data_IF_048850262729
#
_entry.id   IF_048850262729
#
_cell.length_a   1.000
_cell.length_b   1.000
_cell.length_c   1.000
_cell.angle_alpha   90.00
_cell.angle_beta   90.00
_cell.angle_gamma   90.00
#
_symmetry.space_group_name_H-M   'P 1'
#
loop_
_entity.id
_entity.type
_entity.pdbx_description
1 polymer ?
#
# COMPACT_ATOMS: atom_id res chain seq x y z
N UNK A 1 -15.96 25.97 -5.39
CA UNK A 1 -14.95 27.46 -5.75
C UNK A 1 -13.51 26.02 -5.74
N UNK A 2 -12.74 26.34 -6.00
CA UNK A 2 -10.99 25.77 -5.88
C UNK A 2 -10.67 25.43 -4.38
N UNK A 3 -11.01 26.26 -3.50
CA UNK A 3 -10.61 26.14 -2.56
C UNK A 3 -11.43 24.97 -1.53
N UNK A 4 -12.55 24.54 -2.01
CA UNK A 4 -13.49 23.14 -1.31
C UNK A 4 -12.71 22.00 -2.05
N UNK A 5 -12.23 21.87 -3.48
CA UNK A 5 -11.08 21.14 -4.23
C UNK A 5 -10.10 20.76 -3.61
N UNK A 6 -9.34 21.90 -3.15
CA UNK A 6 -7.88 21.84 -2.38
C UNK A 6 -8.24 21.07 -0.80
N UNK A 7 -8.79 21.45 -0.24
CA UNK A 7 -9.52 20.71 1.03
C UNK A 7 -9.79 19.37 0.65
N UNK A 8 -10.42 19.00 -0.23
CA UNK A 8 -10.81 17.36 -0.48
C UNK A 8 -9.20 16.97 -1.06
N UNK A 9 -8.67 17.36 -1.84
CA UNK A 9 -7.51 16.46 -1.80
C UNK A 9 -6.81 16.76 -0.69
N UNK A 10 -6.78 17.70 0.00
CA UNK A 10 -5.94 17.82 1.38
C UNK A 10 -6.46 16.46 2.06
N UNK A 11 -7.66 16.16 2.54
CA UNK A 11 -8.33 15.02 3.31
C UNK A 11 -7.96 13.87 2.58
N UNK A 12 -8.23 13.65 1.01
CA UNK A 12 -7.74 12.54 0.43
C UNK A 12 -6.62 11.50 0.85
N UNK A 13 -5.78 12.72 0.76
CA UNK A 13 -3.97 12.70 1.20
C UNK A 13 -3.82 11.70 3.02
N UNK A 14 -5.14 12.83 3.69
CA UNK A 14 -4.35 12.79 4.94
C UNK A 14 -5.02 10.73 5.01
N UNK A 15 -6.39 10.66 4.20
CA UNK A 15 -7.05 9.00 4.43
C UNK A 15 -5.99 8.26 3.80
N UNK A 16 -5.12 8.70 2.86
CA UNK A 16 -3.94 7.52 2.07
C UNK A 16 -3.08 7.51 3.38
N UNK A 17 -2.30 8.50 3.88
CA UNK A 17 -1.76 8.14 5.14
C UNK A 17 -2.46 7.37 6.45
N UNK A 18 -3.60 7.42 6.50
CA UNK A 18 -3.82 6.46 7.50
C UNK A 18 -3.94 5.00 7.31
N UNK A 19 -4.60 5.07 6.40
CA UNK A 19 -4.73 3.71 5.02
C UNK A 19 -3.18 2.83 5.15
N UNK A 20 -2.38 3.85 4.74
CA UNK A 20 -0.80 3.34 4.79
C UNK A 20 -0.46 2.92 6.08
N UNK A 21 -1.09 3.72 7.19
CA UNK A 21 -0.71 3.24 8.56
C UNK A 21 -1.05 2.16 8.96
N UNK A 22 -2.71 1.94 8.50
CA UNK A 22 -2.51 0.13 9.01
C UNK A 22 -2.52 -0.64 8.19
N UNK A 23 -1.93 -0.84 6.61
CA UNK A 23 -1.46 -1.54 6.06
C UNK A 23 0.16 -1.97 6.94
N UNK A 24 0.76 -0.96 7.86
CA UNK A 24 1.85 -1.16 7.81
C UNK A 24 1.94 -1.93 9.28
N UNK A 25 0.87 -1.86 9.63
CA UNK A 25 0.65 -2.17 10.93
C UNK A 25 -0.34 -4.54 10.77
N UNK A 26 -1.03 -4.43 9.99
CA UNK A 26 -0.68 -5.40 9.31
C UNK A 26 0.44 -6.23 9.13
N UNK A 27 1.26 -5.40 8.13
CA UNK A 27 2.39 -6.15 7.89
C UNK A 27 3.78 -6.48 8.73
N UNK A 28 3.57 -5.75 10.30
CA UNK A 28 4.57 -6.03 11.55
C UNK A 28 3.52 -7.07 12.12
N UNK A 29 2.19 -7.03 11.99
CA UNK A 29 1.39 -8.08 12.72
C UNK A 29 1.48 -9.41 12.05
N UNK A 30 1.94 -9.25 10.63
CA UNK A 30 2.43 -10.24 9.66
C UNK A 30 3.46 -11.28 10.33
N UNK A 31 4.57 -10.15 10.06
CA UNK A 31 5.52 -10.23 10.37
C UNK A 31 5.96 -11.16 11.55
N UNK A 32 5.29 -10.97 12.75
CA UNK A 32 5.50 -11.03 14.34
C UNK A 32 4.57 -12.96 14.00
N UNK A 33 3.52 -13.15 13.14
CA UNK A 33 2.94 -14.62 12.83
C UNK A 33 3.50 -15.37 12.11
N UNK A 34 4.32 -14.82 11.24
CA UNK A 34 5.42 -16.11 10.34
C UNK A 34 6.93 -16.18 11.47
N UNK A 35 7.19 -15.33 12.49
CA UNK A 35 8.36 -15.80 13.33
C UNK A 35 7.78 -16.63 14.35
N UNK A 36 6.58 -16.98 14.20
CA UNK A 36 6.06 -18.27 15.65
C UNK A 36 6.21 -19.61 15.17
N UNK A 37 6.82 -20.39 15.92
CA UNK A 37 7.00 -21.77 15.25
C UNK A 37 6.05 -22.77 15.19
N UNK A 38 4.70 -22.29 15.20
CA UNK A 38 3.62 -22.88 14.15
C UNK A 38 2.38 -21.60 14.25
N UNK A 39 2.92 -21.89 12.77
CA UNK A 39 1.76 -20.58 12.09
C UNK A 39 0.32 -20.94 11.88
N UNK A 40 -1.01 -19.81 12.55
CA UNK A 40 -2.13 -20.22 11.86
C UNK A 40 -2.42 -19.74 10.96
N UNK A 41 -2.79 -20.77 9.66
CA UNK A 41 -3.34 -20.65 8.34
C UNK A 41 -4.36 -19.63 8.29
N UNK A 42 -5.31 -19.76 9.76
CA UNK A 42 -6.81 -18.75 9.64
C UNK A 42 -6.06 -17.42 9.80
N UNK A 43 -4.76 -17.08 10.96
CA UNK A 43 -4.94 -16.15 11.02
C UNK A 43 -4.02 -15.39 9.96
N UNK A 44 -3.24 -16.29 9.45
CA UNK A 44 -2.49 -15.76 8.15
C UNK A 44 -3.57 -14.95 6.83
N UNK A 45 -4.32 -15.94 6.58
CA UNK A 45 -5.17 -15.66 5.35
C UNK A 45 -6.19 -13.95 5.81
N UNK A 46 -6.40 -14.01 7.10
CA UNK A 46 -7.56 -12.95 7.99
C UNK A 46 -6.39 -11.88 7.50
N UNK A 47 -5.34 -11.89 8.17
CA UNK A 47 -4.44 -10.60 7.28
C UNK A 47 -4.50 -10.10 5.99
N UNK A 48 -3.82 -11.17 5.22
CA UNK A 48 -4.02 -11.23 3.94
C UNK A 48 -5.25 -10.52 3.05
N UNK A 49 -6.18 -11.17 3.75
CA UNK A 49 -7.29 -10.32 2.95
C UNK A 49 -7.64 -9.07 3.56
N UNK A 50 -7.62 -8.62 4.65
CA UNK A 50 -7.79 -6.77 5.23
C UNK A 50 -6.54 -6.51 4.22
N UNK A 51 -5.02 -6.99 4.09
CA UNK A 51 -3.97 -5.98 3.63
C UNK A 51 -4.84 -5.70 2.31
N UNK A 52 -5.62 -6.56 1.35
CA UNK A 52 -5.99 -6.71 -0.45
C UNK A 52 -7.14 -5.63 -0.15
N UNK A 53 -7.89 -5.10 1.08
CA UNK A 53 -8.99 -4.83 1.44
C UNK A 53 -8.54 -3.11 1.45
N UNK A 54 -7.75 -3.56 2.16
CA UNK A 54 -7.27 -1.79 2.71
C UNK A 54 -6.18 -1.09 0.82
N UNK A 55 -5.76 -1.91 0.44
CA UNK A 55 -4.94 -1.92 -1.31
C UNK A 55 -5.55 -1.12 -1.88
N UNK A 56 -6.86 -2.45 -1.75
CA UNK A 56 -8.30 -1.52 -3.29
C UNK A 56 -8.30 -0.28 -2.58
N UNK A 57 -8.68 0.00 -1.20
CA UNK A 57 -9.26 1.48 -0.61
C UNK A 57 -8.09 2.33 -0.78
N UNK A 58 -6.95 1.99 -0.87
CA UNK A 58 -5.57 2.88 -1.14
C UNK A 58 -5.70 3.23 -3.06
N UNK A 59 -5.77 2.24 -3.51
CA UNK A 59 -5.80 2.65 -5.52
C UNK A 59 -7.52 3.53 -5.80
N UNK A 60 -8.23 2.99 -5.16
CA UNK A 60 -9.59 4.25 -5.05
C UNK A 60 -9.32 5.42 -4.32
N UNK A 61 -8.93 5.72 -3.44
CA UNK A 61 -8.43 7.34 -2.92
C UNK A 61 -7.48 7.97 -3.85
N UNK A 62 -6.37 6.65 -4.99
CA UNK A 62 -5.54 7.23 -5.91
C UNK A 62 -6.67 7.91 -7.15
N UNK A 63 -7.04 7.27 -7.37
CA UNK A 63 -7.76 7.25 -8.57
C UNK A 63 -8.74 8.62 -8.67
N UNK A 64 -9.36 8.61 -7.17
CA UNK A 64 -10.11 10.00 -6.87
C UNK A 64 -8.82 11.27 -6.81
N UNK A 65 -8.10 10.90 -6.15
CA UNK A 65 -7.09 12.01 -6.34
C UNK A 65 -6.72 12.54 -7.44
N UNK A 66 -6.20 11.49 -8.70
CA UNK A 66 -5.80 12.40 -9.98
C UNK A 66 -6.94 12.17 -10.55
N UNK A 67 -7.99 12.37 -10.48
CA UNK A 67 -9.27 13.04 -10.85
C UNK A 67 -9.48 14.35 -10.51
N UNK A 68 -8.95 14.48 -9.32
CA UNK A 68 -9.52 15.97 -8.91
C UNK A 68 -8.24 16.75 -8.87
N UNK A 69 -7.09 16.36 -9.08
CA UNK A 69 -6.01 17.32 -9.27
C UNK A 69 -5.99 17.97 -10.82
N UNK A 70 -6.41 16.58 -11.24
CA UNK A 70 -6.46 17.26 -13.15
C UNK A 70 -7.71 18.37 -13.78
N UNK A 71 -8.54 18.20 -12.56
CA UNK A 71 -9.81 18.95 -12.89
C UNK A 71 -9.04 20.37 -12.60
N UNK A 72 -8.55 20.38 -11.47
CA UNK A 72 -8.12 22.00 -10.37
C UNK A 72 -7.05 22.66 -11.25
N UNK A 73 -5.94 21.34 -11.64
CA UNK A 73 -4.56 21.63 -12.24
C UNK A 73 -4.52 23.06 -12.85
N UNK A 74 -5.46 23.31 -14.06
CA UNK A 74 -5.04 24.45 -14.81
C UNK A 74 -5.40 25.84 -14.00
N UNK A 75 -6.96 25.73 -13.25
CA UNK A 75 -6.66 26.96 -12.42
C UNK A 75 -5.73 27.29 -11.43
N UNK A 76 -4.80 26.30 -10.78
CA UNK A 76 -3.88 25.88 -10.07
C UNK A 76 -2.56 26.90 -10.40
N UNK A 77 -2.56 26.70 -11.54
CA UNK A 77 -1.26 26.54 -12.44
C UNK A 77 -1.41 28.50 -13.09
N UNK A 78 -2.88 29.51 -13.17
CA UNK A 78 -3.30 30.61 -13.05
C UNK A 78 -3.27 31.17 -11.79
N UNK A 79 -3.73 30.75 -10.51
CA UNK A 79 -3.06 31.51 -9.56
C UNK A 79 -2.54 30.96 -8.14
N UNK A 80 -1.43 30.60 -8.64
CA UNK A 80 -0.46 30.01 -7.49
C UNK A 80 0.02 30.87 -6.36
N UNK A 81 0.15 32.01 -6.32
CA UNK A 81 0.57 33.33 -5.36
C UNK A 81 -0.90 32.81 -4.22
N UNK A 82 -2.03 32.78 -4.59
CA UNK A 82 -3.05 32.81 -3.85
C UNK A 82 -3.06 31.81 -2.90
N UNK A 83 -3.01 30.28 -3.34
CA UNK A 83 -3.07 29.11 -2.94
C UNK A 83 -1.25 28.53 -2.42
N UNK A 84 -0.72 29.15 -2.07
CA UNK A 84 0.94 28.74 -1.86
C UNK A 84 0.83 28.07 -0.75
N UNK A 85 0.40 28.75 0.55
CA UNK A 85 0.17 27.47 1.39
C UNK A 85 -0.45 25.98 1.70
N UNK A 86 -1.38 25.97 0.84
CA UNK A 86 -2.24 25.07 0.39
C UNK A 86 -1.68 23.95 -0.40
N UNK A 87 -0.28 24.36 -1.25
CA UNK A 87 -0.02 23.73 -2.58
C UNK A 87 1.07 23.13 -1.37
N UNK A 88 1.89 24.05 -0.55
CA UNK A 88 3.44 23.50 0.27
C UNK A 88 2.40 22.31 1.37
N UNK A 89 1.27 22.42 1.59
CA UNK A 89 0.72 21.75 2.74
C UNK A 89 0.49 20.21 2.09
N UNK A 90 -0.17 20.25 0.72
CA UNK A 90 -0.77 19.33 0.12
C UNK A 90 1.09 18.66 -0.66
N UNK A 91 2.20 19.16 -1.21
CA UNK A 91 3.21 18.62 -1.39
C UNK A 91 3.97 17.72 -0.31
N UNK A 92 3.64 18.74 1.29
CA UNK A 92 4.50 17.59 2.46
C UNK A 92 3.22 16.34 2.79
N UNK A 93 2.24 16.64 2.12
CA UNK A 93 1.29 15.50 2.70
C UNK A 93 1.69 14.25 1.98
N UNK A 94 2.14 14.22 0.26
CA UNK A 94 1.95 13.79 -0.86
C UNK A 94 3.77 12.96 -0.44
N UNK A 95 4.47 14.05 -0.21
CA UNK A 95 5.63 13.46 0.42
C UNK A 95 5.90 12.39 1.59
N UNK A 96 4.91 12.79 2.69
CA UNK A 96 4.55 11.91 3.94
C UNK A 96 4.08 10.34 3.29
N UNK A 97 3.17 10.71 2.46
CA UNK A 97 2.74 9.41 1.60
C UNK A 97 3.45 8.57 1.02
N UNK A 98 4.18 9.04 0.25
CA UNK A 98 5.19 8.16 -0.24
C UNK A 98 6.41 7.79 0.63
N UNK A 99 7.05 8.82 1.89
CA UNK A 99 7.65 7.91 2.30
C UNK A 99 7.29 6.68 3.26
N UNK A 100 6.00 6.91 3.58
CA UNK A 100 5.42 5.54 4.49
C UNK A 100 5.27 4.43 3.15
N UNK A 101 4.74 4.93 1.94
CA UNK A 101 4.60 3.63 1.01
C UNK A 101 5.87 3.03 0.69
N UNK A 102 7.39 3.65 0.17
CA UNK A 102 8.49 3.13 0.58
C UNK A 102 9.09 2.03 1.97
N UNK A 103 8.49 2.73 2.95
CA UNK A 103 8.40 1.82 4.57
C UNK A 103 7.76 0.60 4.08
N UNK A 104 6.67 0.32 3.67
CA UNK A 104 5.69 -0.97 3.54
C UNK A 104 6.14 -1.68 2.62
N UNK A 105 6.84 -1.02 1.33
CA UNK A 105 6.72 -2.28 0.38
C UNK A 105 8.71 -2.88 0.98
N UNK A 106 9.15 -2.22 1.61
CA UNK A 106 10.50 -3.14 2.34
C UNK A 106 9.51 -3.78 3.66
N UNK A 107 9.09 -3.93 4.10
CA UNK A 107 8.03 -4.74 5.10
C UNK A 107 7.42 -5.74 4.07
N UNK A 108 6.99 -5.62 3.25
CA UNK A 108 6.49 -6.42 2.61
C UNK A 108 7.18 -7.52 1.90
N UNK A 109 8.05 -6.60 1.51
CA UNK A 109 9.49 -7.31 0.69
C UNK A 109 10.20 -8.61 1.64
N UNK A 110 10.46 -8.12 2.71
CA UNK A 110 10.56 -8.84 4.16
C UNK A 110 9.39 -10.02 4.81
N UNK A 111 8.19 -9.76 4.41
CA UNK A 111 6.83 -10.65 5.15
C UNK A 111 6.91 -11.71 3.73
N UNK A 112 7.43 -11.34 2.17
CA UNK A 112 6.99 -12.16 1.30
C UNK A 112 8.69 -13.17 1.63
N UNK A 113 10.08 -12.78 1.87
CA UNK A 113 10.74 -14.00 2.41
C UNK A 113 10.57 -15.04 3.15
N UNK A 114 9.76 -14.51 4.04
CA UNK A 114 9.36 -15.55 5.47
C UNK A 114 8.61 -16.41 5.11
N UNK A 115 7.49 -16.13 4.16
CA UNK A 115 6.35 -17.15 3.88
C UNK A 115 7.12 -17.85 2.93
N UNK A 116 7.76 -17.54 1.77
CA UNK A 116 8.18 -18.55 0.80
C UNK A 116 9.37 -19.30 1.36
N UNK A 117 9.83 -18.75 2.53
CA UNK A 117 10.90 -19.75 3.03
C UNK A 117 9.90 -20.96 4.12
N UNK A 118 8.74 -20.52 4.59
CA UNK A 118 7.78 -21.03 5.02
C UNK A 118 6.78 -22.45 4.86
N UNK A 119 6.39 -22.04 3.56
CA UNK A 119 5.98 -22.49 2.41
C UNK A 119 7.36 -23.47 1.20
N UNK A 120 8.49 -23.35 1.42
CA UNK A 120 9.64 -24.24 0.85
C UNK A 120 9.71 -24.96 2.05
N UNK A 121 9.72 -25.05 3.40
CA UNK A 121 9.86 -25.68 4.44
C UNK A 121 8.83 -26.77 4.57
N UNK A 122 7.33 -26.33 4.47
CA UNK A 122 5.96 -27.02 4.33
C UNK A 122 6.17 -27.63 3.15
N UNK A 123 6.50 -27.43 1.81
CA UNK A 123 6.64 -28.18 0.97
C UNK A 123 7.50 -29.12 0.84
N UNK A 124 8.54 -29.39 1.65
CA UNK A 124 9.84 -30.08 1.99
C UNK A 124 9.09 -31.07 2.92
N UNK A 125 8.18 -30.80 3.70
CA UNK A 125 7.48 -31.76 4.94
C UNK A 125 6.25 -32.53 4.26
N UNK A 126 5.43 -31.93 3.10
CA UNK A 126 4.32 -32.21 2.27
C UNK A 126 4.73 -33.21 1.58
N UNK A 127 5.13 -34.16 1.38
CA UNK A 127 5.21 -35.58 1.17
C UNK A 127 4.46 -36.36 2.56
N UNK A 128 3.74 -35.51 3.34
CA UNK A 128 3.24 -35.65 4.76
C UNK A 128 2.17 -35.74 5.24
N UNK A 129 1.44 -34.04 4.93
CA UNK A 129 0.63 -33.33 5.66
C UNK A 129 0.23 -32.22 4.70
N UNK A 130 -1.28 -32.20 4.02
CA UNK A 130 -2.45 -31.30 3.05
C UNK A 130 -2.79 -30.14 4.37
N UNK A 131 -1.99 -28.99 4.43
CA UNK A 131 -2.39 -28.03 4.85
C UNK A 131 -1.96 -26.35 4.28
N UNK A 132 -1.69 -26.33 3.11
CA UNK A 132 -1.11 -24.72 2.94
C UNK A 132 -2.31 -23.77 2.37
N UNK A 133 -2.06 -22.86 2.95
CA UNK A 133 -3.08 -21.59 2.70
C UNK A 133 -2.92 -21.27 1.35
N UNK A 134 -4.16 -20.93 0.59
CA UNK A 134 -4.77 -20.67 -0.54
C UNK A 134 -4.61 -19.23 -0.85
N UNK A 135 -5.19 -18.39 0.03
CA UNK A 135 -5.38 -16.75 -0.05
C UNK A 135 -3.83 -16.51 0.14
N UNK A 136 -3.18 -17.02 0.87
CA UNK A 136 -1.82 -16.12 0.87
C UNK A 136 -1.29 -16.91 -0.55
N UNK A 137 -0.62 -17.99 -0.89
CA UNK A 137 0.15 -18.34 -1.57
C UNK A 137 -0.61 -17.05 -2.75
N UNK A 138 -1.92 -16.97 -2.83
CA UNK A 138 -2.63 -16.35 -4.33
C UNK A 138 -1.48 -14.59 -4.17
N UNK A 139 -1.83 -13.95 -2.74
CA UNK A 139 -1.59 -12.79 -2.78
C UNK A 139 -0.22 -12.76 -3.31
N UNK A 140 0.82 -13.83 -2.78
CA UNK A 140 2.25 -13.20 -2.97
C UNK A 140 2.33 -13.62 -4.40
N UNK A 141 2.24 -14.50 -4.99
CA UNK A 141 1.72 -14.76 -6.76
C UNK A 141 1.18 -13.52 -7.69
N UNK A 142 0.03 -12.53 -6.99
CA UNK A 142 -0.10 -11.64 -7.47
C UNK A 142 1.24 -10.22 -7.27
N UNK A 143 1.50 -10.32 -6.19
CA UNK A 143 2.40 -8.82 -5.77
C UNK A 143 3.63 -9.52 -6.76
N UNK A 144 3.93 -10.39 -6.69
CA UNK A 144 5.47 -10.85 -7.72
C UNK A 144 4.87 -10.71 -8.99
N UNK A 145 3.56 -10.55 -9.66
CA UNK A 145 3.60 -9.77 -10.90
C UNK A 145 3.16 -8.47 -10.92
N UNK A 146 2.57 -7.43 -9.72
CA UNK A 146 2.77 -6.57 -9.27
C UNK A 146 3.69 -5.70 -9.48
N UNK A 147 5.37 -5.99 -8.99
CA UNK A 147 6.64 -5.52 -8.63
C UNK A 147 6.61 -5.44 -9.94
N UNK A 148 6.82 -5.95 -11.12
CA UNK A 148 6.96 -5.61 -12.88
C UNK A 148 6.44 -4.56 -13.12
N UNK A 149 5.25 -3.87 -12.39
CA UNK A 149 4.36 -2.84 -13.46
C UNK A 149 3.65 -1.89 -12.84
N UNK A 150 4.55 -1.66 -10.81
CA UNK A 150 4.28 -0.70 -10.00
C UNK A 150 5.12 0.41 -10.18
N UNK A 151 6.16 0.72 -11.47
CA UNK A 151 7.25 1.36 -11.66
C UNK A 151 6.87 2.93 -12.65
N UNK A 152 6.07 2.72 -13.05
CA UNK A 152 5.76 3.77 -14.15
C UNK A 152 4.46 4.74 -13.66
N UNK A 153 4.61 5.04 -12.46
CA UNK A 153 4.00 6.98 -12.28
C UNK A 153 5.28 7.57 -11.42
N UNK A 154 6.54 7.30 -10.69
CA UNK A 154 7.31 8.05 -10.41
C UNK A 154 8.73 7.77 -11.05
N UNK A 155 8.87 7.64 -12.22
CA UNK A 155 9.89 7.57 -12.97
C UNK A 155 9.95 9.01 -14.27
N UNK A 156 9.43 9.89 -13.57
CA UNK A 156 9.54 11.34 -14.42
C UNK A 156 10.60 12.29 -13.62
N UNK A 157 12.19 11.59 -13.63
CA UNK A 157 12.90 12.45 -13.91
C UNK A 157 14.32 12.14 -14.49
N UNK A 158 13.69 12.52 -15.98
CA UNK A 158 14.70 13.09 -16.88
C UNK A 158 14.49 13.72 -18.08
#
# INVERSE_FOLDING_TARGET
MIENYLEILEDSLKKKAAVLDEIAAYNDGQELLLKKDSISMEELDANMEEKDRLIQKLTGLDEGFETLYERIREQLLANKDAYKEQIKRIQGLISQVTDKSVSIQAQESRNKKLIEEYFAKEKSQIRQGRKASKTAYSYYKSMSNADDTSFSILDQKK
#
